data_IF_401661893651
#
_entry.id   IF_401661893651
#
_cell.length_a   1.000
_cell.length_b   1.000
_cell.length_c   1.000
_cell.angle_alpha   90.00
_cell.angle_beta   90.00
_cell.angle_gamma   90.00
#
_symmetry.space_group_name_H-M   'P 1'
#
loop_
_entity.id
_entity.type
_entity.pdbx_description
1 polymer ?
#
# COMPACT_ATOMS: atom_id res chain seq x y z
N UNK A 1 -10.25 20.33 16.20
CA UNK A 1 -9.70 19.74 15.07
C UNK A 1 -9.24 18.70 14.42
N UNK A 2 -9.09 17.71 14.06
CA UNK A 2 -8.43 16.31 14.69
C UNK A 2 -6.73 16.66 13.88
N UNK A 3 -5.78 16.27 14.67
CA UNK A 3 -4.98 16.55 13.83
C UNK A 3 -4.60 15.67 12.64
N UNK A 4 -4.42 15.96 11.51
CA UNK A 4 -4.19 15.22 10.75
C UNK A 4 -2.84 14.55 10.01
N UNK A 5 -2.36 13.58 10.17
CA UNK A 5 -0.72 12.90 10.03
C UNK A 5 -0.93 12.73 8.31
N UNK A 6 0.24 12.79 7.52
CA UNK A 6 -0.02 12.77 6.44
C UNK A 6 1.21 10.96 6.49
N UNK A 7 0.86 10.08 5.47
CA UNK A 7 1.70 8.39 5.04
C UNK A 7 1.81 9.06 4.08
N UNK A 8 3.33 8.07 3.43
CA UNK A 8 3.33 7.62 2.43
C UNK A 8 3.33 5.76 2.46
N UNK A 9 2.32 5.57 1.51
CA UNK A 9 2.12 3.97 1.23
C UNK A 9 3.23 3.98 -0.22
N UNK A 10 3.83 2.83 0.10
CA UNK A 10 4.62 2.68 -1.09
C UNK A 10 4.09 1.14 -1.42
N UNK A 11 4.26 0.73 -2.53
CA UNK A 11 3.98 -0.67 -3.34
C UNK A 11 4.94 -1.34 -4.02
N UNK A 12 5.52 -2.13 -3.70
CA UNK A 12 6.82 -2.88 -4.22
C UNK A 12 6.11 -4.77 -4.41
N UNK A 13 6.92 -4.92 -5.77
CA UNK A 13 6.69 -6.07 -5.82
C UNK A 13 5.16 -6.93 -6.93
N UNK A 14 4.19 -6.06 -7.34
CA UNK A 14 3.42 -5.63 -7.30
C UNK A 14 3.10 -6.54 -8.93
N UNK A 15 3.78 -7.69 -9.02
CA UNK A 15 3.65 -8.69 -10.15
C UNK A 15 3.15 -10.50 -10.04
N UNK A 16 3.11 -10.83 -10.84
CA UNK A 16 2.75 -12.48 -11.09
C UNK A 16 4.05 -12.70 -11.86
N UNK A 17 4.85 -13.62 -11.66
CA UNK A 17 5.82 -14.83 -12.33
C UNK A 17 5.42 -15.30 -12.94
N UNK A 18 5.26 -15.86 -14.15
CA UNK A 18 4.75 -17.03 -15.15
C UNK A 18 5.85 -17.62 -15.87
N UNK A 19 5.82 -18.14 -16.72
CA UNK A 19 7.06 -19.07 -17.45
C UNK A 19 6.50 -18.25 -18.41
N UNK A 20 5.25 -17.16 -19.03
CA UNK A 20 5.71 -16.35 -20.34
C UNK A 20 6.39 -15.16 -19.39
N UNK A 21 6.72 -14.77 -18.10
CA UNK A 21 7.51 -13.82 -17.80
C UNK A 21 6.56 -12.74 -16.41
N UNK A 22 6.83 -11.73 -16.58
CA UNK A 22 6.47 -10.81 -15.66
C UNK A 22 4.87 -10.13 -15.81
N UNK A 23 3.73 -10.61 -14.90
CA UNK A 23 2.63 -10.11 -15.16
C UNK A 23 2.22 -9.06 -14.42
N UNK A 24 1.60 -7.91 -14.51
CA UNK A 24 0.62 -7.02 -13.45
C UNK A 24 -0.75 -7.73 -12.62
N UNK A 25 0.02 -7.41 -11.23
CA UNK A 25 -1.00 -8.29 -10.18
C UNK A 25 -2.02 -6.91 -9.68
N UNK A 26 -2.72 -7.41 -9.01
CA UNK A 26 -3.67 -6.75 -7.98
C UNK A 26 -3.36 -7.19 -6.42
N UNK A 27 -3.34 -6.03 -5.41
CA UNK A 27 -3.00 -6.08 -4.58
C UNK A 27 -4.43 -5.12 -3.69
N UNK A 28 -4.98 -5.52 -2.42
CA UNK A 28 -5.73 -4.81 -1.53
C UNK A 28 -5.28 -4.80 -0.03
N UNK A 29 -5.21 -3.50 0.07
CA UNK A 29 -4.72 -2.76 1.28
C UNK A 29 -5.78 -2.07 1.89
N UNK A 30 -6.03 -2.49 3.28
CA UNK A 30 -6.84 -2.11 4.59
C UNK A 30 -5.67 -0.99 5.15
N UNK A 31 -6.41 0.21 5.26
CA UNK A 31 -6.34 1.12 6.27
C UNK A 31 -7.04 0.88 7.90
N UNK A 32 -5.54 0.35 8.80
CA UNK A 32 -6.82 0.39 10.06
C UNK A 32 -6.19 1.64 11.18
N UNK A 33 -7.42 1.72 12.21
CA UNK A 33 -7.61 2.40 13.02
C UNK A 33 -7.60 1.27 13.85
N UNK A 34 -6.27 1.21 15.07
CA UNK A 34 -6.70 -0.10 16.10
C UNK A 34 -6.59 -1.31 15.27
N UNK A 35 -7.17 -1.85 15.70
CA UNK A 35 -8.06 -3.30 14.63
C UNK A 35 -9.09 -3.01 13.86
N UNK A 36 -9.33 -1.44 13.76
CA UNK A 36 -10.82 -1.50 13.15
C UNK A 36 -10.36 -1.15 11.59
N UNK A 37 -10.90 -1.54 10.43
CA UNK A 37 -11.02 -1.30 9.08
C UNK A 37 -11.86 0.04 8.99
N UNK A 38 -10.93 1.03 8.68
CA UNK A 38 -11.21 2.87 8.55
C UNK A 38 -11.60 3.17 6.57
N UNK A 39 -10.86 2.16 6.12
CA UNK A 39 -10.15 2.23 4.49
C UNK A 39 -9.87 1.17 3.74
N UNK A 40 -10.01 1.16 2.41
CA UNK A 40 -9.87 -0.18 1.82
C UNK A 40 -9.54 0.48 0.60
N UNK A 41 -7.98 0.44 -0.16
CA UNK A 41 -7.15 1.06 -1.28
C UNK A 41 -7.00 -0.83 -2.39
N UNK A 42 -7.64 -0.73 -3.30
CA UNK A 42 -7.14 -1.27 -4.24
C UNK A 42 -5.96 -0.83 -5.19
N UNK A 43 -4.81 -1.76 -5.82
CA UNK A 43 -3.99 -1.15 -6.70
C UNK A 43 -3.99 -2.39 -7.80
N UNK A 44 -4.12 -2.03 -8.75
CA UNK A 44 -3.46 -2.76 -9.87
C UNK A 44 -2.40 -2.34 -11.20
N UNK A 45 -1.60 -2.85 -11.58
CA UNK A 45 -0.45 -2.29 -12.00
C UNK A 45 0.41 -3.55 -11.59
N UNK A 46 2.22 -3.07 -12.76
CA UNK A 46 3.28 -4.37 -12.70
C UNK A 46 4.19 -3.00 -12.22
N UNK A 47 4.58 -3.36 -10.90
CA UNK A 47 5.60 -3.33 -10.21
C UNK A 47 6.87 -3.81 -10.67
N UNK A 48 7.65 -3.91 -10.94
CA UNK A 48 8.88 -4.98 -11.25
C UNK A 48 9.51 -4.98 -9.93
N UNK A 49 10.23 -6.30 -9.84
CA UNK A 49 11.18 -6.77 -8.46
C UNK A 49 12.69 -5.54 -8.45
N UNK A 50 12.44 -5.28 -7.52
CA UNK A 50 13.42 -3.92 -7.16
C UNK A 50 13.90 -2.65 -7.75
N UNK A 51 12.11 -2.36 -8.24
CA UNK A 51 12.14 -0.97 -8.89
C UNK A 51 11.76 -0.31 -7.08
N UNK A 52 11.60 1.23 -7.80
CA UNK A 52 11.45 2.24 -6.48
C UNK A 52 9.56 1.84 -5.61
N UNK A 53 8.99 1.14 -6.64
CA UNK A 53 7.77 0.71 -5.80
C UNK A 53 6.40 2.13 -6.48
N UNK A 54 5.36 1.49 -6.32
CA UNK A 54 3.86 2.90 -6.90
C UNK A 54 4.22 3.61 -5.11
N UNK A 55 4.28 5.08 -4.91
CA UNK A 55 4.19 5.80 -3.73
C UNK A 55 2.88 6.45 -4.06
N UNK A 56 2.04 6.38 -2.87
CA UNK A 56 0.67 7.19 -2.58
C UNK A 56 0.49 7.82 -1.44
N UNK A 57 0.47 9.44 -1.24
CA UNK A 57 0.44 10.00 -0.50
C UNK A 57 -0.85 9.82 0.41
N UNK A 58 -1.32 9.30 1.90
CA UNK A 58 -2.39 9.57 2.31
C UNK A 58 -2.41 10.19 3.38
N UNK A 59 -3.36 10.75 3.70
CA UNK A 59 -3.92 11.57 5.10
C UNK A 59 -4.65 11.32 5.71
N UNK A 60 -4.82 11.30 6.96
CA UNK A 60 -5.62 10.19 7.92
C UNK A 60 -5.45 10.40 9.44
N UNK A 61 -6.09 10.15 10.36
CA UNK A 61 -5.40 10.75 11.57
C UNK A 61 -4.20 9.59 12.62
N UNK A 62 -3.47 10.05 13.10
CA UNK A 62 -1.91 9.31 13.97
C UNK A 62 -2.12 8.02 14.27
N UNK A 63 -1.12 7.45 14.28
CA UNK A 63 -1.20 6.14 14.39
C UNK A 63 -1.88 4.73 13.84
N UNK A 64 -2.44 5.10 12.14
CA UNK A 64 -2.83 4.38 11.35
C UNK A 64 -1.87 3.49 10.72
N UNK A 65 -2.43 2.04 10.58
CA UNK A 65 -1.61 1.30 9.78
C UNK A 65 -2.17 1.08 8.66
N UNK A 66 -1.71 0.16 7.66
CA UNK A 66 -1.74 -0.64 6.46
C UNK A 66 -1.47 -1.68 6.62
N UNK A 67 -2.38 -2.64 6.22
CA UNK A 67 -2.38 -4.19 5.89
C UNK A 67 -2.61 -4.84 4.75
N UNK A 68 -1.79 -5.85 3.86
CA UNK A 68 -2.08 -6.05 2.87
C UNK A 68 -3.44 -7.21 3.21
N UNK A 69 -4.23 -7.20 2.63
CA UNK A 69 -6.03 -8.15 3.23
C UNK A 69 -6.01 -9.12 1.93
N UNK A 70 -5.10 -9.05 0.92
CA UNK A 70 -5.72 -9.86 -0.42
C UNK A 70 -4.95 -9.54 -1.86
N UNK A 71 -4.44 -10.28 -2.77
CA UNK A 71 -3.31 -9.99 -3.76
C UNK A 71 -2.03 -10.44 -3.50
N UNK A 72 -0.83 -9.72 -4.15
CA UNK A 72 0.10 -9.91 -4.36
C UNK A 72 0.83 -8.77 -4.16
N UNK A 73 2.04 -8.76 -3.28
CA UNK A 73 2.81 -7.54 -3.19
C UNK A 73 3.08 -6.64 -2.07
N UNK A 74 4.49 -6.36 -1.98
CA UNK A 74 4.43 -5.52 -0.58
C UNK A 74 4.58 -4.23 -0.55
N UNK A 75 4.31 -4.13 0.88
CA UNK A 75 3.95 -2.84 1.21
C UNK A 75 4.43 -2.30 2.37
N UNK A 76 4.80 -0.55 2.36
CA UNK A 76 5.17 0.10 3.25
C UNK A 76 4.52 1.18 3.83
N UNK A 77 4.00 1.31 4.67
CA UNK A 77 3.24 2.31 5.03
C UNK A 77 4.23 3.38 6.18
N UNK A 78 4.37 4.58 5.86
CA UNK A 78 5.37 5.66 6.38
C UNK A 78 4.76 6.68 6.48
N UNK A 79 4.55 7.12 8.29
CA UNK A 79 4.50 8.54 8.56
C UNK A 79 5.25 9.25 8.14
N UNK A 80 4.69 10.54 7.19
CA UNK A 80 5.54 11.75 7.14
C UNK A 80 5.75 12.65 8.13
N UNK A 81 6.41 12.80 8.94
CA UNK A 81 6.52 14.35 10.13
C UNK A 81 6.92 15.28 9.27
N UNK A 82 6.58 16.51 9.46
CA UNK A 82 6.82 17.74 8.81
C UNK A 82 8.12 17.88 9.54
#
# INVERSE_FOLDING_TARGET
>A
MQASQRYTLNIQDLFISSSEGLCGAEVVVAILDGDTEVDRLSFKGKVGPGGDGYSRSYSGKPDLKAAVVAGVGRITFTEIRP
#
